data_IF_156572819125
#
_entry.id   IF_156572819125
#
_cell.length_a   1.000
_cell.length_b   1.000
_cell.length_c   1.000
_cell.angle_alpha   90.00
_cell.angle_beta   90.00
_cell.angle_gamma   90.00
#
_symmetry.space_group_name_H-M   'P 1'
#
loop_
_entity.id
_entity.type
_entity.pdbx_description
1 polymer ?
#
# COMPACT_ATOMS: atom_id res chain seq x y z
N UNK A 1 27.88 -10.90 11.23
CA UNK A 1 26.47 -11.45 10.77
C UNK A 1 26.75 -11.61 9.03
N UNK A 2 26.21 -13.14 8.41
CA UNK A 2 27.16 -12.62 6.92
C UNK A 2 24.81 -12.59 6.79
N UNK A 3 25.04 -11.47 6.20
CA UNK A 3 23.24 -11.82 5.43
C UNK A 3 23.26 -12.88 4.66
N UNK A 4 22.11 -13.04 4.61
CA UNK A 4 21.48 -14.40 3.82
C UNK A 4 21.34 -13.51 2.78
N UNK A 5 22.05 -13.77 1.97
CA UNK A 5 21.60 -12.90 0.86
C UNK A 5 20.36 -13.72 -0.46
N UNK A 6 20.15 -15.22 -0.22
CA UNK A 6 18.91 -15.75 -0.63
C UNK A 6 18.08 -14.49 -2.01
N UNK A 7 17.82 -14.83 -2.64
CA UNK A 7 16.74 -13.77 -3.40
C UNK A 7 15.55 -14.87 -3.61
N UNK A 8 14.15 -14.49 -2.95
CA UNK A 8 12.96 -14.73 -3.15
C UNK A 8 12.48 -14.25 -4.29
N UNK A 9 11.98 -15.25 -5.28
CA UNK A 9 10.69 -15.10 -6.24
C UNK A 9 9.35 -15.00 -6.12
N UNK A 10 8.62 -14.42 -5.48
CA UNK A 10 7.02 -14.86 -5.00
C UNK A 10 6.07 -14.29 -6.15
N UNK A 11 5.12 -15.17 -6.85
CA UNK A 11 4.40 -14.88 -7.70
C UNK A 11 3.64 -13.60 -7.12
N UNK A 12 3.45 -12.59 -8.00
CA UNK A 12 2.57 -11.10 -7.52
C UNK A 12 1.25 -11.40 -7.42
N UNK A 13 0.81 -12.48 -7.98
CA UNK A 13 -0.25 -12.56 -6.97
C UNK A 13 -0.77 -13.03 -5.72
N UNK A 14 0.40 -14.03 -5.62
CA UNK A 14 0.04 -13.81 -3.93
C UNK A 14 0.97 -13.33 -2.76
N UNK A 15 1.68 -12.25 -3.69
CA UNK A 15 1.98 -10.80 -2.63
C UNK A 15 1.08 -10.06 -2.97
N UNK A 16 0.44 -9.63 -3.92
CA UNK A 16 -0.88 -8.99 -3.88
C UNK A 16 -1.96 -9.68 -2.74
N UNK A 17 -2.15 -10.83 -2.52
CA UNK A 17 -2.94 -11.77 -1.56
C UNK A 17 -2.73 -11.15 0.06
N UNK A 18 -1.65 -11.15 0.05
CA UNK A 18 -0.58 -11.51 1.14
C UNK A 18 -0.63 -10.10 1.67
N UNK A 19 -0.42 -8.77 0.94
CA UNK A 19 -0.33 -7.48 1.21
C UNK A 19 -1.66 -6.82 1.66
N UNK A 20 -2.56 -7.71 0.85
CA UNK A 20 -4.28 -6.97 0.91
C UNK A 20 -4.79 -7.42 2.80
N UNK A 21 -4.18 -8.78 2.44
CA UNK A 21 -4.63 -9.16 3.98
C UNK A 21 -3.64 -8.52 5.41
N UNK A 22 -3.11 -8.27 5.43
CA UNK A 22 -2.11 -7.43 5.79
C UNK A 22 -3.25 -5.94 6.53
N UNK A 23 -3.42 -5.22 5.85
CA UNK A 23 -3.95 -4.33 5.73
C UNK A 23 -5.43 -4.15 6.02
N UNK A 24 -6.41 -5.02 5.52
CA UNK A 24 -7.39 -5.68 6.17
C UNK A 24 -7.00 -6.18 7.63
N UNK A 25 -6.22 -6.64 8.46
CA UNK A 25 -5.78 -6.83 9.49
C UNK A 25 -6.07 -5.73 10.06
N UNK A 26 -5.41 -4.71 9.92
CA UNK A 26 -4.91 -3.44 10.24
C UNK A 26 -6.30 -2.19 10.22
N UNK A 27 -7.58 -2.59 9.70
CA UNK A 27 -8.90 -2.17 9.87
C UNK A 27 -9.21 -1.40 8.36
N UNK A 28 -8.45 -1.35 7.69
CA UNK A 28 -8.51 -1.29 5.97
C UNK A 28 -9.67 -2.68 5.40
N UNK A 29 -11.11 -1.69 4.53
CA UNK A 29 -11.99 -2.17 3.82
C UNK A 29 -11.26 -3.09 2.64
N UNK A 30 -11.68 -3.87 2.25
CA UNK A 30 -11.61 -4.98 0.99
C UNK A 30 -11.33 -3.89 -0.30
N UNK A 31 -11.64 -2.98 -0.69
CA UNK A 31 -11.73 -2.11 -1.52
C UNK A 31 -10.05 -1.20 -1.55
N UNK A 32 -10.07 -0.74 -0.09
CA UNK A 32 -9.24 -0.11 0.15
C UNK A 32 -7.75 -1.00 0.05
N UNK A 33 -7.63 -2.11 0.98
CA UNK A 33 -6.44 -3.25 1.29
C UNK A 33 -6.20 -3.29 -0.28
N UNK A 34 -7.28 -3.62 -1.31
CA UNK A 34 -6.84 -3.90 -2.31
C UNK A 34 -6.09 -2.73 -3.51
N UNK A 35 -6.46 -1.78 -3.57
CA UNK A 35 -5.64 -0.67 -4.17
C UNK A 35 -4.21 -0.32 -3.61
N UNK A 36 -4.32 -0.77 -2.09
CA UNK A 36 -2.53 -0.43 -1.46
C UNK A 36 -1.86 -1.58 -1.97
N UNK A 37 -2.20 -2.86 -1.90
CA UNK A 37 -1.52 -3.54 -1.99
C UNK A 37 -0.77 -4.04 -3.59
N UNK A 38 -1.91 -3.29 -5.19
CA UNK A 38 -1.96 -3.14 -6.07
C UNK A 38 -0.75 -2.43 -6.29
N UNK A 39 -1.19 -1.28 -5.87
CA UNK A 39 0.49 -0.05 -6.10
C UNK A 39 1.06 -0.06 -5.93
N UNK A 40 1.91 -1.14 -4.15
CA UNK A 40 3.13 -1.83 -3.78
C UNK A 40 3.65 -2.80 -4.46
N UNK A 41 2.68 -3.72 -5.04
CA UNK A 41 3.40 -4.41 -6.06
C UNK A 41 3.42 -4.40 -7.16
N UNK A 42 2.76 -3.39 -8.15
CA UNK A 42 3.60 -2.89 -9.04
C UNK A 42 4.26 -2.26 -8.64
N UNK A 43 4.64 -1.41 -7.90
CA UNK A 43 6.03 -0.86 -7.56
C UNK A 43 7.32 -1.37 -7.70
N UNK A 44 6.65 -3.07 -6.80
CA UNK A 44 7.70 -3.90 -6.92
C UNK A 44 7.90 -4.49 -8.64
N UNK A 45 6.88 -4.56 -9.78
CA UNK A 45 6.77 -4.99 -10.63
C UNK A 45 7.63 -4.20 -11.70
N UNK A 46 7.40 -2.88 -11.51
CA UNK A 46 8.24 -1.78 -12.17
C UNK A 46 9.76 -1.37 -11.90
N UNK A 47 10.50 -2.06 -10.80
CA UNK A 47 11.59 -2.16 -10.37
C UNK A 47 12.05 -1.04 -9.60
N UNK A 48 10.76 -0.10 -8.95
CA UNK A 48 11.14 0.70 -7.90
C UNK A 48 10.58 0.18 -6.44
N UNK A 49 11.44 -0.81 -6.25
CA UNK A 49 11.48 -1.47 -4.63
C UNK A 49 10.93 -0.68 -3.58
N UNK A 50 12.05 0.76 -3.65
CA UNK A 50 11.56 1.61 -2.19
C UNK A 50 10.60 2.03 -2.54
N UNK A 51 9.24 1.94 -3.33
CA UNK A 51 8.25 2.38 -3.38
C UNK A 51 7.04 1.02 -3.30
N UNK A 52 7.70 -0.17 -2.86
CA UNK A 52 6.82 -1.22 -2.54
C UNK A 52 6.52 -2.09 -1.55
N UNK A 53 6.54 -3.24 -1.42
CA UNK A 53 6.06 -3.76 -0.30
C UNK A 53 6.62 -3.80 0.66
N UNK A 54 7.91 -2.98 0.72
CA UNK A 54 9.23 -2.37 1.70
C UNK A 54 8.36 -1.70 2.75
N UNK A 55 7.47 -1.19 2.06
CA UNK A 55 7.04 -0.04 2.48
C UNK A 55 5.48 -0.46 3.63
N UNK A 56 5.06 -1.66 3.31
CA UNK A 56 4.07 -1.97 4.66
C UNK A 56 4.44 -2.39 6.05
N UNK A 57 5.42 -2.15 6.39
CA UNK A 57 6.09 -1.93 7.56
C UNK A 57 5.39 -0.61 7.96
N UNK A 58 5.93 0.62 7.41
CA UNK A 58 5.93 1.90 7.49
C UNK A 58 4.47 2.18 8.27
N UNK A 59 3.76 1.76 6.83
CA UNK A 59 1.91 2.29 6.87
C UNK A 59 1.52 1.28 7.68
N UNK A 60 2.07 0.43 8.01
CA UNK A 60 1.14 0.11 9.09
C UNK A 60 1.46 0.59 11.06
N UNK A 61 2.48 0.55 10.92
CA UNK A 61 3.36 1.93 11.76
C UNK A 61 2.55 3.10 11.97
N UNK A 62 2.65 4.10 10.77
CA UNK A 62 1.91 5.17 10.87
C UNK A 62 0.31 4.94 10.81
N UNK A 63 -0.24 4.12 10.26
CA UNK A 63 -2.09 3.64 11.35
C UNK A 63 -1.91 3.32 12.27
N UNK A 64 -1.21 2.26 13.24
CA UNK A 64 -1.19 2.49 14.63
C UNK A 64 -0.34 3.86 15.32
N UNK A 65 0.16 4.78 14.54
CA UNK A 65 0.07 6.10 15.51
C UNK A 65 -0.58 7.20 14.98
N UNK A 66 -1.88 6.82 14.56
CA UNK A 66 -3.38 7.77 13.91
C UNK A 66 -2.34 8.80 13.01
N UNK A 67 -1.34 8.49 12.26
CA UNK A 67 -0.80 9.33 11.30
C UNK A 67 -1.75 9.00 10.00
N UNK A 68 -2.46 8.09 10.13
CA UNK A 68 -2.88 6.98 8.70
C UNK A 68 -4.32 7.18 9.21
N UNK A 69 -5.12 7.29 8.73
CA UNK A 69 -6.49 6.65 8.98
C UNK A 69 -7.16 6.22 7.82
N UNK A 70 -7.03 4.73 7.89
CA UNK A 70 -8.13 3.65 6.84
C UNK A 70 -9.35 4.11 6.47
N UNK A 71 -9.67 3.86 5.78
CA UNK A 71 -10.95 4.35 4.60
C UNK A 71 -11.67 5.67 4.96
N UNK A 72 -10.62 6.42 4.60
CA UNK A 72 -10.90 7.96 3.88
C UNK A 72 -10.75 8.19 2.38
N UNK A 73 -11.96 8.66 1.66
CA UNK A 73 -11.92 9.29 0.84
C UNK A 73 -11.60 10.78 0.67
N UNK A 74 -10.89 11.32 -0.27
CA UNK A 74 -10.77 12.33 -0.87
C UNK A 74 -12.01 13.07 -1.02
N UNK A 75 -12.25 14.69 -1.00
CA UNK A 75 -13.69 15.06 -1.63
C UNK A 75 -13.67 16.14 -1.86
N UNK A 76 -13.99 17.00 -2.77
CA UNK A 76 -13.94 17.80 -3.40
C UNK A 76 -14.31 19.04 -2.50
N UNK A 77 -13.39 19.94 -2.29
CA UNK A 77 -13.67 21.23 -1.83
C UNK A 77 -14.31 22.51 -2.37
N UNK A 78 -13.44 22.35 -3.66
CA UNK A 78 -13.91 23.57 -4.78
C UNK A 78 -13.50 22.30 -6.16
N UNK A 79 -14.34 23.20 -6.94
CA UNK A 79 -13.99 22.58 -8.41
C UNK A 79 -14.63 23.99 -9.43
N UNK A 80 -14.09 24.03 -10.86
CA UNK A 80 -13.85 25.39 -11.93
C UNK A 80 -13.81 24.15 -12.94
N UNK A 81 -14.23 24.71 -14.14
CA UNK A 81 -14.19 24.22 -15.57
C UNK A 81 -13.01 23.14 -15.56
N UNK A 82 -12.21 23.02 -15.58
CA UNK A 82 -10.69 22.91 -15.55
C UNK A 82 -9.83 22.05 -13.96
N UNK A 83 -10.29 22.29 -13.04
CA UNK A 83 -9.57 22.01 -11.82
C UNK A 83 -10.45 21.79 -10.71
N UNK A 84 -10.13 20.50 -9.72
CA UNK A 84 -10.56 20.46 -8.66
C UNK A 84 -9.47 20.45 -7.73
N UNK A 85 -9.92 20.87 -6.24
CA UNK A 85 -9.39 21.41 -4.76
C UNK A 85 -9.70 19.67 -4.29
N UNK A 86 -9.02 18.97 -3.67
CA UNK A 86 -9.78 18.05 -2.79
C UNK A 86 -8.49 17.70 -1.55
#
# INVERSE_FOLDING_TARGET
>A
MSADTSSYRIPAADLRTFVAAVFRATGSANGEARIVSDHLVDANLAGHDSHGVIRVSKYVDWQAKGMVIANRHAVVVRETACNAVI
#
